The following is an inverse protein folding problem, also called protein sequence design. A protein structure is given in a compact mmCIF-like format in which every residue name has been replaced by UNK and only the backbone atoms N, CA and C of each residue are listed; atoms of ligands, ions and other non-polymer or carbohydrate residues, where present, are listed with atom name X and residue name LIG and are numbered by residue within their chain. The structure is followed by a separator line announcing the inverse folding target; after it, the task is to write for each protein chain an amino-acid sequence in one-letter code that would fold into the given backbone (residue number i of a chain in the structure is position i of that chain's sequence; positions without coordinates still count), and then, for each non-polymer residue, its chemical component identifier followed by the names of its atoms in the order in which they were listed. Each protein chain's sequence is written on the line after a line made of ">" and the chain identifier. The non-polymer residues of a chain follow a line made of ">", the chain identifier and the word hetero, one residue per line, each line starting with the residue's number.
data_IF_239521479845
#
_entry.id   IF_239521479845
#
_cell.length_a   1.000
_cell.length_b   1.000
_cell.length_c   1.000
_cell.angle_alpha   90.00
_cell.angle_beta   90.00
_cell.angle_gamma   90.00
#
_symmetry.space_group_name_H-M   'P 1'
#
loop_
_entity.id
_entity.type
_entity.pdbx_description
1 polymer ?
#
# COMPACT_ATOMS: atom_id res chain seq x y z
N UNK A 1 -12.49 11.97 6.29
CA UNK A 1 -11.90 10.44 6.31
C UNK A 1 -10.51 10.75 5.18
N UNK A 2 -10.35 11.16 4.15
CA UNK A 2 -9.36 11.24 3.23
C UNK A 2 -7.87 11.32 3.61
N UNK A 3 -7.72 9.57 4.40
CA UNK A 3 -6.58 9.53 4.45
C UNK A 3 -5.23 8.92 3.96
N UNK A 4 -5.70 9.05 2.38
CA UNK A 4 -4.51 8.80 1.27
C UNK A 4 -4.96 9.41 0.19
N UNK A 5 -4.12 10.23 -0.39
CA UNK A 5 -4.27 11.32 -1.66
C UNK A 5 -3.50 10.22 -2.87
N UNK A 6 -4.08 10.42 -3.78
CA UNK A 6 -3.58 9.42 -4.96
C UNK A 6 -2.91 10.39 -5.81
N UNK A 7 -1.75 10.53 -5.73
CA UNK A 7 -0.60 11.30 -6.21
C UNK A 7 -0.24 11.54 -8.06
N UNK A 8 -0.27 10.03 -8.22
CA UNK A 8 -0.09 9.76 -9.99
C UNK A 8 -0.72 8.42 -9.94
N UNK A 9 -1.22 8.31 -11.76
CA UNK A 9 -1.54 7.44 -12.58
C UNK A 9 -0.94 6.43 -12.13
N UNK A 10 0.57 6.09 -12.82
CA UNK A 10 1.19 5.10 -12.97
C UNK A 10 2.75 4.69 -12.70
N UNK A 11 2.91 3.43 -12.55
CA UNK A 11 4.75 3.41 -12.67
C UNK A 11 4.91 3.11 -13.68
N UNK A 12 5.19 3.76 -15.11
CA UNK A 12 5.63 3.41 -15.90
C UNK A 12 7.17 3.70 -16.94
N UNK A 13 7.87 4.00 -15.76
CA UNK A 13 9.29 4.26 -15.75
C UNK A 13 10.08 3.47 -14.66
N UNK A 14 11.03 3.06 -15.19
CA UNK A 14 12.16 2.50 -13.95
C UNK A 14 13.10 3.56 -13.00
N UNK A 15 12.90 3.25 -12.05
CA UNK A 15 13.22 3.74 -10.83
C UNK A 15 14.55 2.67 -10.25
N UNK A 16 15.62 2.25 -10.84
CA UNK A 16 16.95 1.53 -10.42
C UNK A 16 17.19 2.37 -8.71
N UNK A 17 17.34 0.81 -8.35
CA UNK A 17 18.13 1.52 -6.81
C UNK A 17 19.61 0.75 -7.34
N UNK A 18 20.21 1.11 -7.05
CA UNK A 18 22.03 0.32 -7.30
C UNK A 18 22.35 -0.72 -5.75
N UNK A 19 22.27 -2.10 -5.56
CA UNK A 19 22.87 -2.50 -4.37
C UNK A 19 24.05 -2.32 -3.99
N UNK A 20 24.57 -1.79 -3.56
CA UNK A 20 26.42 -1.90 -3.12
C UNK A 20 26.62 -2.50 -2.01
N UNK A 21 28.31 -2.91 -1.87
CA UNK A 21 28.10 -4.02 -0.86
C UNK A 21 28.75 -2.97 0.27
N UNK A 22 28.31 -1.78 1.05
CA UNK A 22 28.29 -1.32 1.96
C UNK A 22 26.84 -1.44 3.22
N UNK A 23 25.82 -1.59 1.93
CA UNK A 23 24.73 -2.47 2.59
C UNK A 23 24.72 -3.58 3.22
N UNK A 24 25.76 -4.05 2.90
CA UNK A 24 26.02 -5.91 3.30
C UNK A 24 26.67 -5.61 4.43
N UNK A 25 26.84 -4.83 5.25
CA UNK A 25 27.64 -5.16 6.45
C UNK A 25 27.91 -5.82 7.51
N UNK A 26 29.25 -6.52 7.20
CA UNK A 26 29.78 -7.60 7.99
C UNK A 26 30.10 -8.54 7.24
N UNK A 27 29.93 -8.83 5.75
CA UNK A 27 30.42 -9.23 4.93
C UNK A 27 31.32 -9.23 3.94
N UNK A 28 32.06 -9.89 3.88
CA UNK A 28 33.17 -9.29 2.43
C UNK A 28 32.84 -10.37 1.62
N UNK A 29 32.22 -9.21 0.80
CA UNK A 29 31.35 -10.00 -0.21
C UNK A 29 32.38 -9.46 -1.61
N UNK A 30 32.28 -9.94 -2.68
CA UNK A 30 33.05 -9.61 -4.08
C UNK A 30 32.35 -8.45 -4.72
N UNK A 31 32.91 -7.41 -4.10
CA UNK A 31 31.97 -6.18 -4.86
C UNK A 31 31.74 -6.04 -6.30
N UNK A 32 32.04 -6.62 -7.22
CA UNK A 32 32.32 -6.89 -8.36
C UNK A 32 30.83 -7.20 -8.90
N UNK A 33 30.07 -8.35 -7.89
CA UNK A 33 28.60 -9.37 -8.67
C UNK A 33 27.60 -8.04 -8.00
N UNK A 34 28.10 -7.11 -7.07
CA UNK A 34 26.86 -6.19 -6.80
C UNK A 34 27.09 -4.96 -7.40
N UNK A 35 27.80 -4.54 -8.20
CA UNK A 35 28.53 -3.14 -8.69
C UNK A 35 27.07 -2.81 -9.44
N UNK A 36 26.77 -3.51 -10.13
CA UNK A 36 25.70 -3.72 -11.51
C UNK A 36 24.44 -3.89 -10.96
N UNK A 37 24.02 -4.57 -10.00
CA UNK A 37 22.44 -4.92 -9.75
C UNK A 37 22.08 -3.86 -9.13
N UNK A 38 20.77 -3.79 -9.29
CA UNK A 38 19.99 -2.98 -9.38
C UNK A 38 18.57 -3.08 -9.22
N UNK A 39 17.50 -2.47 -7.89
CA UNK A 39 16.28 -2.64 -8.16
C UNK A 39 15.38 -2.28 -9.38
N UNK A 40 14.65 -2.65 -9.71
CA UNK A 40 13.47 -1.80 -10.86
C UNK A 40 12.52 -2.14 -10.70
N UNK A 41 11.15 -1.56 -9.77
CA UNK A 41 9.98 -1.64 -9.29
C UNK A 41 9.65 -2.32 -10.31
N UNK A 42 9.39 -1.56 -11.59
CA UNK A 42 8.50 -2.63 -12.31
C UNK A 42 8.69 -4.00 -12.72
N UNK A 43 9.48 -4.32 -12.97
CA UNK A 43 10.62 -5.46 -12.71
C UNK A 43 10.44 -6.60 -12.08
N UNK A 44 10.98 -6.06 -10.74
CA UNK A 44 11.25 -7.04 -9.16
C UNK A 44 9.63 -6.83 -8.60
N UNK A 45 9.42 -6.11 -8.32
CA UNK A 45 8.33 -6.10 -7.54
C UNK A 45 6.82 -5.59 -7.98
N UNK A 46 6.73 -5.08 -8.79
CA UNK A 46 5.09 -5.05 -9.67
C UNK A 46 4.85 -5.89 -10.56
N UNK A 47 3.97 -6.33 -10.01
CA UNK A 47 2.85 -7.62 -11.01
C UNK A 47 2.33 -6.97 -12.83
N UNK A 48 1.51 -5.30 -12.06
CA UNK A 48 0.59 -5.28 -12.81
C UNK A 48 0.80 -3.90 -13.23
N UNK A 49 2.22 -3.80 -13.98
CA UNK A 49 2.15 -2.16 -14.00
C UNK A 49 1.35 -1.15 -14.84
N UNK A 50 0.39 -1.43 -15.30
CA UNK A 50 -0.49 -0.56 -15.86
C UNK A 50 -1.58 -0.62 -15.07
N UNK A 51 -1.65 -1.41 -13.84
CA UNK A 51 -2.93 -1.04 -13.52
C UNK A 51 -1.98 -0.92 -11.71
N UNK A 52 -1.30 -0.38 -11.93
CA UNK A 52 -0.75 -0.12 -10.50
C UNK A 52 -0.16 1.62 -10.24
N UNK A 53 -0.99 2.24 -9.03
CA UNK A 53 -1.08 3.30 -8.55
C UNK A 53 0.01 3.75 -7.58
N UNK A 54 0.03 5.02 -7.15
CA UNK A 54 0.64 5.34 -5.68
C UNK A 54 0.35 6.50 -4.76
N UNK A 55 -0.47 6.12 -3.83
CA UNK A 55 -0.86 7.35 -3.18
C UNK A 55 0.48 8.06 -1.87
N UNK A 56 0.10 9.05 -1.46
CA UNK A 56 0.90 9.74 -0.16
C UNK A 56 -0.58 9.37 1.23
N UNK A 57 -0.10 8.39 1.80
CA UNK A 57 -0.99 8.70 3.27
C UNK A 57 -0.78 9.89 4.28
N UNK A 58 -1.85 10.11 4.66
CA UNK A 58 -2.12 11.02 5.83
C UNK A 58 -2.49 10.66 6.66
N UNK A 59 -2.26 11.08 7.80
CA UNK A 59 -2.81 10.76 9.43
C UNK A 59 -2.34 10.01 9.70
N UNK A 60 -2.94 9.01 10.87
CA UNK A 60 -2.49 8.25 11.88
C UNK A 60 -2.79 7.06 11.83
N UNK A 61 -4.16 6.73 11.16
CA UNK A 61 -4.67 5.54 11.21
C UNK A 61 -4.36 4.24 10.97
N UNK A 62 -3.47 4.30 10.56
CA UNK A 62 -2.79 2.54 10.55
C UNK A 62 -1.43 2.73 10.83
N UNK A 63 -0.71 3.48 11.86
CA UNK A 63 0.11 3.33 12.55
C UNK A 63 0.55 2.27 13.02
N UNK A 64 -0.30 1.53 13.37
CA UNK A 64 -0.03 -0.15 14.15
C UNK A 64 0.16 -1.55 13.10
N UNK A 65 0.19 -1.04 11.87
CA UNK A 65 0.41 -1.42 11.02
C UNK A 65 1.69 -0.95 9.98
N UNK A 66 2.73 -0.06 10.71
CA UNK A 66 3.64 0.46 9.86
C UNK A 66 3.38 1.36 9.08
N UNK A 67 2.23 1.86 9.00
CA UNK A 67 2.41 2.80 7.76
C UNK A 67 1.66 4.53 8.32
N UNK A 68 2.37 4.99 8.14
CA UNK A 68 2.90 6.12 8.66
C UNK A 68 2.54 7.43 7.95
N UNK A 69 1.96 8.67 8.56
CA UNK A 69 2.19 9.86 7.52
C UNK A 69 3.40 10.27 7.00
N UNK A 70 2.74 10.51 5.52
CA UNK A 70 3.96 10.81 4.85
C UNK A 70 4.41 9.67 3.68
N UNK A 71 3.91 8.16 4.14
CA UNK A 71 4.41 6.98 3.36
C UNK A 71 3.76 7.44 2.26
N UNK A 72 4.15 6.50 1.08
CA UNK A 72 3.83 6.00 -0.23
C UNK A 72 3.29 4.88 -0.34
N UNK A 73 2.16 4.63 -0.32
CA UNK A 73 1.36 3.53 -0.60
C UNK A 73 1.46 2.89 -2.12
N UNK A 74 1.64 2.00 -2.44
CA UNK A 74 2.00 1.41 -3.91
C UNK A 74 0.80 0.44 -4.12
N UNK A 75 -0.04 0.83 -4.88
CA UNK A 75 -1.30 0.34 -4.76
C UNK A 75 -1.80 -0.58 -6.23
N UNK A 76 -1.98 -1.67 -6.05
CA UNK A 76 -2.49 -2.32 -7.50
C UNK A 76 -3.86 -2.82 -7.39
N UNK A 77 -4.12 -2.26 -8.79
CA UNK A 77 -5.84 -2.50 -9.02
C UNK A 77 -6.33 -3.61 -9.67
N UNK A 78 -4.89 -4.76 -9.87
CA UNK A 78 -5.64 -5.54 -10.42
C UNK A 78 -5.54 -6.68 -9.65
N UNK A 79 -5.22 -6.82 -8.29
CA UNK A 79 -5.17 -7.65 -7.40
C UNK A 79 -6.38 -7.95 -6.66
N UNK A 80 -6.86 -9.16 -6.91
CA UNK A 80 -8.07 -9.19 -5.90
C UNK A 80 -7.51 -9.40 -4.09
N UNK A 81 -8.54 -8.62 -3.66
CA UNK A 81 -8.88 -8.14 -1.85
C UNK A 81 -9.29 -9.53 -1.35
N UNK A 82 -8.60 -10.25 -0.30
CA UNK A 82 -8.86 -11.23 0.79
C UNK A 82 -9.15 -10.24 1.71
N UNK A 83 -9.74 -11.17 2.92
CA UNK A 83 -10.12 -10.46 4.56
C UNK A 83 -8.70 -10.77 4.78
N UNK A 84 -8.45 -9.32 5.59
CA UNK A 84 -6.81 -8.90 5.71
C UNK A 84 -6.15 -7.88 4.70
N UNK A 85 -6.86 -8.22 4.06
CA UNK A 85 -5.73 -7.06 3.02
C UNK A 85 -6.05 -6.21 3.65
N UNK A 86 -4.83 -5.35 2.79
CA UNK A 86 -4.61 -3.56 3.39
C UNK A 86 -4.94 -3.40 1.83
N UNK A 87 -6.08 -2.43 2.15
CA UNK A 87 -6.90 -1.83 0.64
C UNK A 87 -7.05 -0.46 0.39
N UNK A 88 -7.49 -0.05 -0.73
CA UNK A 88 -7.46 1.74 -0.99
C UNK A 88 -9.18 1.19 -1.10
N UNK A 89 -10.08 2.14 -0.56
CA UNK A 89 -11.22 1.89 -1.03
C UNK A 89 -11.64 3.24 -1.12
N UNK A 90 -12.87 3.44 -1.69
CA UNK A 90 -13.42 4.24 -1.95
C UNK A 90 -14.90 4.75 -1.51
N UNK A 91 -14.99 5.22 -0.47
CA UNK A 91 -16.19 4.98 0.16
C UNK A 91 -16.81 6.75 0.32
N UNK A 92 -18.09 6.59 0.37
CA UNK A 92 -19.10 7.59 0.11
C UNK A 92 -18.15 9.01 -0.33
N UNK A 93 -17.60 8.60 -1.49
CA UNK A 93 -16.88 9.55 -2.78
C UNK A 93 -15.32 10.31 -1.64
N UNK A 94 -15.13 9.26 -0.55
CA UNK A 94 -14.03 9.68 0.00
C UNK A 94 -13.12 8.53 -0.10
N UNK A 95 -11.78 9.05 -0.28
CA UNK A 95 -10.82 7.32 -0.30
C UNK A 95 -10.28 7.20 0.99
N UNK A 96 -9.99 6.05 1.15
CA UNK A 96 -9.42 5.48 2.86
C UNK A 96 -8.34 4.04 2.51
N UNK A 97 -7.68 4.48 3.26
CA UNK A 97 -6.79 2.74 3.45
C UNK A 97 -6.28 2.55 4.83
N UNK A 98 -7.21 1.18 4.96
CA UNK A 98 -7.53 0.55 5.96
C UNK A 98 -7.32 -0.69 5.73
N UNK A 99 -7.46 -1.97 6.68
CA UNK A 99 -7.54 -2.97 6.84
C UNK A 99 -9.13 -3.64 6.10
N UNK A 100 -8.92 -4.64 5.15
CA UNK A 100 -10.66 -5.69 4.85
C UNK A 100 -10.68 -6.18 5.66
N UNK A 101 -12.27 -6.08 6.51
CA UNK A 101 -12.77 -7.51 7.27
C UNK A 101 -13.97 -8.04 6.52
N UNK A 102 -13.86 -9.20 6.01
CA UNK A 102 -14.63 -9.69 5.50
C UNK A 102 -15.43 -10.55 6.27
N UNK A 103 -15.12 -10.62 7.71
CA UNK A 103 -15.71 -11.69 8.72
C UNK A 103 -17.72 -11.59 8.67
N UNK A 104 -18.18 -10.56 8.73
CA UNK A 104 -19.46 -10.67 8.59
C UNK A 104 -20.31 -10.41 7.62
N UNK A 105 -19.55 -10.82 6.46
CA UNK A 105 -20.18 -10.88 5.03
C UNK A 105 -21.70 -11.54 5.11
N UNK A 106 -21.65 -12.70 5.53
CA UNK A 106 -22.85 -13.22 6.37
C UNK A 106 -23.88 -12.59 6.77
N UNK A 107 -23.62 -11.81 7.66
CA UNK A 107 -24.44 -10.67 8.30
C UNK A 107 -24.64 -9.70 7.50
N UNK A 108 -24.55 -9.40 6.62
CA UNK A 108 -25.03 -8.59 5.41
C UNK A 108 -24.25 -7.41 5.47
N UNK A 109 -22.77 -7.03 5.58
CA UNK A 109 -21.72 -6.12 5.75
C UNK A 109 -20.63 -6.66 6.40
N UNK A 110 -19.73 -5.36 6.00
CA UNK A 110 -17.89 -5.86 6.52
C UNK A 110 -18.13 -4.46 6.75
N UNK A 111 -16.08 -4.69 7.02
CA UNK A 111 -16.16 -3.57 7.82
C UNK A 111 -14.39 -3.39 7.54
N UNK A 112 -13.92 -2.08 7.76
CA UNK A 112 -12.89 -1.39 7.09
C UNK A 112 -12.46 -0.88 8.67
N UNK A 113 -10.99 -1.58 8.67
CA UNK A 113 -10.47 -1.20 10.18
C UNK A 113 -9.37 -0.90 9.79
N UNK A 114 -8.92 0.34 11.20
CA UNK A 114 -8.05 1.30 10.73
C UNK A 114 -6.69 0.18 12.24
N UNK A 115 -5.92 0.05 12.03
CA UNK A 115 -4.85 -0.08 12.76
C UNK A 115 -4.14 0.67 13.88
N UNK A 116 -4.83 1.44 14.21
CA UNK A 116 -4.73 2.56 16.05
C UNK A 116 -6.38 2.60 16.75
N UNK A 117 -6.27 1.86 17.37
CA UNK A 117 -7.45 2.00 18.58
C UNK A 117 -7.96 3.03 18.75
N UNK A 118 -7.19 4.33 18.41
CA UNK A 118 -8.00 5.70 18.45
C UNK A 118 -9.16 5.92 17.24
N UNK A 119 -9.21 4.99 16.33
CA UNK A 119 -9.81 5.08 15.44
C UNK A 119 -11.11 4.02 15.77
N UNK A 120 -12.29 4.02 14.77
CA UNK A 120 -13.34 2.67 15.41
C UNK A 120 -13.88 2.19 13.84
N UNK A 121 -13.73 0.71 13.57
CA UNK A 121 -13.99 0.26 12.23
C UNK A 121 -14.88 1.01 11.28
N UNK A 122 -14.78 1.22 10.55
CA UNK A 122 -15.72 1.61 9.72
C UNK A 122 -16.52 0.57 8.66
N UNK A 123 -18.03 0.24 9.35
CA UNK A 123 -19.23 -0.70 8.91
C UNK A 123 -19.62 0.06 7.64
N UNK A 124 -19.90 -1.11 6.62
CA UNK A 124 -20.20 -0.42 5.34
C UNK A 124 -21.29 -1.55 5.03
N UNK A 125 -22.33 -0.83 4.60
CA UNK A 125 -23.42 -1.78 4.94
C UNK A 125 -24.35 -1.65 2.95
N UNK A 126 -25.47 -2.10 2.90
CA UNK A 126 -26.20 -1.95 1.64
C UNK A 126 -26.30 -0.65 1.09
N UNK A 127 -26.34 0.29 1.49
CA UNK A 127 -26.59 1.40 1.52
C UNK A 127 -25.81 2.21 0.99
N UNK A 128 -24.63 2.42 1.74
CA UNK A 128 -23.18 2.48 1.02
C UNK A 128 -22.55 2.62 0.05
N UNK A 129 -21.62 3.29 -0.78
CA UNK A 129 -21.26 3.80 -1.62
C UNK A 129 -19.74 3.69 -1.42
N UNK A 130 -19.23 1.84 -1.74
CA UNK A 130 -18.12 1.57 -1.68
C UNK A 130 -17.94 0.67 -2.47
N UNK A 131 -16.55 1.03 -3.09
CA UNK A 131 -15.40 0.48 -3.63
C UNK A 131 -14.68 0.08 -3.08
N UNK A 132 -13.62 -1.31 -3.08
CA UNK A 132 -12.62 -1.57 -2.80
C UNK A 132 -11.70 -0.65 -4.37
N UNK A 133 -11.03 -0.11 -4.51
CA UNK A 133 -10.43 0.40 -5.39
C UNK A 133 -8.78 0.01 -5.62
N UNK A 134 -8.27 -0.38 -4.39
CA UNK A 134 -6.69 -1.42 -4.92
C UNK A 134 -6.44 -1.98 -3.39
N UNK A 135 -5.41 -2.96 -4.32
CA UNK A 135 -4.55 -3.45 -2.97
C UNK A 135 -3.17 -2.64 -2.63
N UNK A 136 -2.83 -2.40 -1.40
CA UNK A 136 -1.57 -2.20 -1.28
C UNK A 136 -0.59 -3.17 -1.01
N UNK A 137 0.34 -3.26 -1.75
CA UNK A 137 1.40 -4.59 -2.10
C UNK A 137 2.60 -3.69 -1.05
N UNK A 138 2.93 -2.41 -1.16
CA UNK A 138 4.38 -2.12 -0.58
C UNK A 138 3.78 -0.90 -0.51
N UNK A 139 4.97 -0.20 1.10
CA UNK A 139 4.84 1.18 0.88
C UNK A 139 6.45 1.31 1.20
N UNK A 140 6.84 2.71 0.64
CA UNK A 140 7.69 3.48 0.33
C UNK A 140 7.58 4.42 2.02
N UNK A 141 8.96 4.25 2.51
CA UNK A 141 8.93 5.28 4.11
C UNK A 141 10.27 6.43 3.63
N UNK A 142 9.75 7.64 3.31
CA UNK A 142 10.67 8.44 3.01
C UNK A 142 11.38 8.73 4.06
N UNK A 143 12.80 8.86 4.29
CA UNK A 143 13.68 9.48 5.27
C UNK A 143 14.28 10.78 4.61
N UNK A 144 14.35 11.61 5.42
CA UNK A 144 14.89 13.00 5.22
C UNK A 144 14.90 14.02 6.40
#
# INVERSE_FOLDING_TARGET
>A
MNDIDIINSQFNTTLPLEITPELRAGFPSPAEEYLHDSLDFNRDLINHPEATFYGRVTGDSMTDAGINDGDIAVIDKAREPHNGSIVVAFVNKEFTIKYLDTTHKDQGYIELRPANPKYKPIRIGPDDEFEVWGVVIFTIKPWN
#
